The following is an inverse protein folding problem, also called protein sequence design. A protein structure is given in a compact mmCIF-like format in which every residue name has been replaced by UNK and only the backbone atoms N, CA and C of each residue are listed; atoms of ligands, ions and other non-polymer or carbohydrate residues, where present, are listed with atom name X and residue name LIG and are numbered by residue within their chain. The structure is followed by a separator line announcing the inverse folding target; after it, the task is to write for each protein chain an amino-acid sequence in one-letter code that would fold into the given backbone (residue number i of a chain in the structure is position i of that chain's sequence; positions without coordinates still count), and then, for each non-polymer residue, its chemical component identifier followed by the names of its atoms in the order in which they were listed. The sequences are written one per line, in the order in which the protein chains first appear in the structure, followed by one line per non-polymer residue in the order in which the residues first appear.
data_IF_930057160342
#
_entry.id   IF_930057160342
#
_cell.length_a   1.000
_cell.length_b   1.000
_cell.length_c   1.000
_cell.angle_alpha   90.00
_cell.angle_beta   90.00
_cell.angle_gamma   90.00
#
_symmetry.space_group_name_H-M   'P 1'
#
loop_
_entity.id
_entity.type
_entity.pdbx_description
1 polymer ?
#
# COMPACT_ATOMS: atom_id res chain seq x y z
N UNK A 1 -11.07 -13.58 29.12
CA UNK A 1 -10.02 -13.32 28.11
C UNK A 1 -11.12 -12.96 27.42
N UNK A 2 -11.25 -11.27 27.33
CA UNK A 2 -12.07 -10.68 25.56
C UNK A 2 -11.22 -11.53 24.67
N UNK A 3 -11.99 -12.07 24.03
CA UNK A 3 -11.25 -12.35 22.43
C UNK A 3 -11.12 -10.96 22.14
N UNK A 4 -10.31 -10.66 21.10
CA UNK A 4 -9.70 -9.67 20.53
C UNK A 4 -10.50 -9.61 19.34
N UNK A 5 -11.82 -8.72 18.75
CA UNK A 5 -12.63 -8.67 17.92
C UNK A 5 -11.67 -9.02 16.37
N UNK A 6 -10.84 -7.92 16.42
CA UNK A 6 -9.59 -7.81 15.47
C UNK A 6 -9.00 -9.30 14.92
N UNK A 7 -8.86 -10.22 16.12
CA UNK A 7 -8.37 -11.47 15.64
C UNK A 7 -9.04 -12.24 15.43
N UNK A 8 -10.61 -12.52 15.45
CA UNK A 8 -11.32 -13.16 14.97
C UNK A 8 -11.30 -12.92 13.65
N UNK A 9 -11.59 -11.48 12.88
CA UNK A 9 -11.62 -10.94 11.67
C UNK A 9 -10.81 -11.45 11.22
N UNK A 10 -9.39 -11.22 10.79
CA UNK A 10 -8.20 -11.53 10.72
C UNK A 10 -7.64 -12.96 10.83
N UNK A 11 -8.53 -14.36 11.10
CA UNK A 11 -8.36 -15.49 11.23
C UNK A 11 -8.65 -15.93 10.21
N UNK A 12 -9.12 -16.07 9.23
CA UNK A 12 -9.47 -16.84 8.09
C UNK A 12 -8.09 -15.98 7.19
N UNK A 13 -7.38 -14.98 7.11
CA UNK A 13 -6.45 -14.64 6.48
C UNK A 13 -5.09 -14.57 6.61
N UNK A 14 -5.09 -15.38 8.15
CA UNK A 14 -4.04 -15.82 8.53
C UNK A 14 -2.14 -16.47 7.80
N UNK A 15 -2.86 -17.29 7.44
CA UNK A 15 -2.03 -18.43 6.78
C UNK A 15 -1.10 -18.22 5.26
N UNK A 16 -2.51 -16.94 5.34
CA UNK A 16 -1.94 -16.46 3.71
C UNK A 16 -1.30 -15.07 3.70
N UNK A 17 -1.60 -14.48 4.94
CA UNK A 17 -0.71 -13.31 5.17
C UNK A 17 0.78 -13.85 5.73
N UNK A 18 0.69 -14.60 5.72
CA UNK A 18 2.52 -15.67 6.50
C UNK A 18 3.01 -15.66 4.71
N UNK A 19 2.62 -15.83 3.86
CA UNK A 19 2.85 -16.05 2.46
C UNK A 19 3.21 -15.18 2.02
N UNK A 20 2.01 -13.72 2.28
CA UNK A 20 2.17 -12.34 1.61
C UNK A 20 3.27 -11.45 2.40
N UNK A 21 3.56 -12.06 3.46
CA UNK A 21 4.72 -11.44 3.99
C UNK A 21 6.03 -11.61 3.72
N UNK A 22 6.18 -12.85 3.56
CA UNK A 22 7.50 -13.63 2.59
C UNK A 22 7.77 -13.13 1.94
N UNK A 23 6.28 -13.09 0.34
CA UNK A 23 6.78 -12.78 -0.68
C UNK A 23 7.11 -11.41 -0.50
N UNK A 24 6.50 -10.15 -0.14
CA UNK A 24 6.99 -8.87 0.11
C UNK A 24 8.51 -8.72 0.51
N UNK A 25 9.13 -9.19 1.38
CA UNK A 25 10.47 -9.97 2.08
C UNK A 25 10.99 -10.20 0.70
N UNK A 26 10.99 -11.08 -0.16
CA UNK A 26 11.72 -11.73 -1.37
C UNK A 26 11.83 -10.72 -2.36
N UNK A 27 10.53 -9.95 -2.82
CA UNK A 27 10.14 -8.50 -3.59
C UNK A 27 11.20 -7.31 -2.91
N UNK A 28 11.28 -7.43 -1.64
CA UNK A 28 11.62 -5.95 -1.30
C UNK A 28 13.65 -6.28 -1.55
N UNK A 29 14.13 -7.10 -2.06
CA UNK A 29 15.43 -7.43 -2.13
C UNK A 29 16.25 -6.89 -3.60
N UNK A 30 17.35 -6.24 -2.95
CA UNK A 30 17.63 -5.03 -3.78
C UNK A 30 19.32 -5.40 -3.97
N UNK A 31 20.11 -5.58 -5.15
CA UNK A 31 21.85 -5.50 -5.24
C UNK A 31 22.15 -4.09 -4.69
N UNK A 32 20.98 -3.06 -4.50
CA UNK A 32 21.82 -2.01 -4.45
C UNK A 32 21.36 -1.31 -3.04
N UNK A 33 22.50 -1.24 -1.91
CA UNK A 33 22.56 -1.28 -0.87
C UNK A 33 21.68 -0.26 -0.09
N UNK A 34 21.23 0.81 -0.35
CA UNK A 34 20.27 1.56 0.32
C UNK A 34 18.69 1.16 0.12
N UNK A 35 18.78 0.76 -1.12
CA UNK A 35 17.26 0.40 -1.08
C UNK A 35 17.10 -0.95 -0.82
N UNK A 36 18.03 -1.55 -0.25
CA UNK A 36 17.28 -3.20 0.55
C UNK A 36 17.49 -2.42 1.97
N UNK A 37 18.19 -1.35 2.42
CA UNK A 37 18.04 -1.18 3.85
C UNK A 37 16.69 -0.54 4.03
N UNK A 38 16.84 0.74 3.18
CA UNK A 38 15.56 1.86 2.95
C UNK A 38 14.22 0.72 3.27
N UNK A 39 13.98 0.02 2.05
CA UNK A 39 12.99 -0.71 2.03
C UNK A 39 12.52 -1.86 3.02
N UNK A 40 13.70 -2.48 3.87
CA UNK A 40 13.55 -2.91 4.64
C UNK A 40 13.39 -2.21 5.93
N UNK A 41 13.71 -1.04 6.22
CA UNK A 41 13.60 0.08 7.46
C UNK A 41 11.81 0.05 7.26
N UNK A 42 11.41 0.62 6.22
CA UNK A 42 10.04 0.82 6.23
C UNK A 42 9.02 -0.12 6.22
N UNK A 43 9.18 -1.64 5.75
CA UNK A 43 8.16 -2.61 5.64
C UNK A 43 8.24 -3.16 7.03
N UNK A 44 9.57 -2.79 8.03
CA UNK A 44 9.71 -3.51 9.42
C UNK A 44 8.93 -2.46 10.23
N UNK A 45 9.03 -1.58 10.12
CA UNK A 45 8.01 -0.10 10.84
C UNK A 45 7.02 -0.38 11.28
N UNK A 46 6.23 -1.85 11.11
CA UNK A 46 4.73 -1.95 11.70
C UNK A 46 3.81 -1.60 10.71
N UNK A 47 2.43 -2.30 10.91
CA UNK A 47 1.83 -1.79 10.39
C UNK A 47 0.52 -2.79 10.39
N UNK A 48 -1.02 -2.58 10.28
CA UNK A 48 -2.14 -3.73 10.24
C UNK A 48 -1.92 -4.54 9.22
N UNK A 49 -1.55 -4.07 8.24
CA UNK A 49 -1.46 -4.72 6.45
C UNK A 49 -2.92 -4.38 6.17
N UNK A 50 -3.91 -3.91 6.71
CA UNK A 50 -5.16 -3.72 6.26
C UNK A 50 -5.44 -3.96 4.94
N UNK A 51 -4.80 -3.34 4.06
CA UNK A 51 -5.39 -3.06 2.80
C UNK A 51 -4.48 -4.90 1.81
N UNK A 52 -3.64 -5.11 2.22
CA UNK A 52 -3.17 -6.61 1.86
C UNK A 52 -4.56 -7.77 2.41
N UNK A 53 -4.76 -7.79 3.49
CA UNK A 53 -5.96 -8.32 4.14
C UNK A 53 -7.61 -8.06 3.49
N UNK A 54 -7.29 -7.18 3.20
CA UNK A 54 -8.82 -7.18 2.45
C UNK A 54 -8.75 -7.83 1.19
N UNK A 55 -7.92 -7.84 0.45
CA UNK A 55 -7.60 -8.09 -0.74
C UNK A 55 -7.52 -9.79 -1.24
N UNK A 56 -6.71 -10.21 0.42
CA UNK A 56 -7.42 -11.97 0.58
C UNK A 56 -8.34 -12.31 1.20
N UNK A 57 -8.60 -11.92 2.24
CA UNK A 57 -10.13 -11.73 2.35
C UNK A 57 -11.49 -11.68 1.30
N UNK A 58 -11.13 -10.47 0.31
CA UNK A 58 -12.10 -10.78 -1.05
C UNK A 58 -12.00 -11.73 -1.55
N UNK A 59 -10.99 -12.40 -1.89
CA UNK A 59 -10.72 -13.34 -3.23
C UNK A 59 -11.17 -14.83 -2.10
N UNK A 60 -10.89 -14.90 -0.77
CA UNK A 60 -11.54 -16.34 -0.14
C UNK A 60 -13.14 -16.18 -0.27
N UNK A 61 -13.65 -15.31 0.23
CA UNK A 61 -14.92 -14.78 0.16
C UNK A 61 -15.60 -14.93 -1.60
N UNK A 62 -15.01 -14.69 -2.49
CA UNK A 62 -15.63 -15.18 -3.76
C UNK A 62 -15.43 -16.81 -4.13
N UNK A 63 -14.64 -17.29 -3.56
CA UNK A 63 -14.49 -18.80 -3.40
C UNK A 63 -13.02 -18.72 -3.82
N UNK A 64 -11.92 -18.22 -3.94
CA UNK A 64 -10.86 -18.42 -4.94
C UNK A 64 -9.78 -19.16 -4.28
N UNK A 65 -9.55 -20.35 -4.94
CA UNK A 65 -8.77 -21.57 -4.01
C UNK A 65 -6.75 -21.30 -4.47
N UNK A 66 -6.54 -20.56 -4.92
CA UNK A 66 -5.51 -20.72 -5.89
C UNK A 66 -4.24 -19.60 -4.64
N UNK A 67 -3.19 -19.17 -5.31
CA UNK A 67 -2.28 -18.38 -4.33
C UNK A 67 -1.96 -16.96 -4.83
N UNK A 68 -2.63 -16.67 -5.84
CA UNK A 68 -2.07 -15.44 -6.79
C UNK A 68 -2.76 -14.20 -5.99
N UNK A 69 -3.72 -14.68 -5.23
CA UNK A 69 -4.01 -13.22 -4.60
C UNK A 69 -3.43 -13.02 -3.25
N UNK A 70 -2.18 -13.77 -3.09
CA UNK A 70 -1.04 -13.48 -2.18
C UNK A 70 0.00 -12.42 -3.03
N UNK A 71 0.33 -12.68 -4.09
CA UNK A 71 0.56 -11.59 -4.97
C UNK A 71 0.40 -10.47 -4.91
N UNK A 72 -1.32 -10.62 -5.38
CA UNK A 72 -2.22 -8.86 -5.50
C UNK A 72 -1.88 -8.15 -4.12
N UNK A 73 -2.50 -9.01 -3.06
CA UNK A 73 -2.18 -8.17 -1.46
C UNK A 73 -0.42 -7.98 -1.54
N UNK A 74 0.30 -8.25 -2.15
CA UNK A 74 1.81 -7.71 -1.95
C UNK A 74 2.03 -6.93 -2.60
N UNK A 75 1.15 -6.70 -4.22
CA UNK A 75 1.32 -5.54 -5.05
C UNK A 75 0.82 -4.31 -4.07
N UNK A 76 -0.30 -4.11 -3.81
CA UNK A 76 -1.63 -3.22 -2.82
C UNK A 76 -0.51 -2.57 -2.00
N UNK A 77 0.21 -3.48 -0.73
CA UNK A 77 1.14 -3.22 -0.02
C UNK A 77 2.62 -2.21 -0.34
N UNK A 78 3.22 -2.77 -1.75
CA UNK A 78 4.23 -2.43 -2.38
C UNK A 78 3.92 -0.80 -2.78
N UNK A 79 2.41 -0.58 -3.26
CA UNK A 79 1.83 0.84 -3.81
C UNK A 79 1.64 1.45 -2.40
N UNK A 80 0.95 0.75 -1.85
CA UNK A 80 0.71 1.92 -0.12
C UNK A 80 2.06 1.89 0.22
N UNK A 81 3.30 1.33 0.38
CA UNK A 81 4.31 1.72 1.03
C UNK A 81 5.03 2.72 0.01
N UNK A 82 5.16 2.84 -1.01
CA UNK A 82 5.84 4.14 -1.85
C UNK A 82 5.14 5.29 -1.36
N UNK A 83 4.07 5.21 -1.59
CA UNK A 83 3.14 6.16 -1.29
C UNK A 83 3.79 7.17 0.43
N UNK A 84 3.39 6.10 1.28
CA UNK A 84 4.04 6.31 2.34
C UNK A 84 5.52 7.11 2.55
N UNK A 85 5.88 6.87 1.36
CA UNK A 85 7.33 7.39 1.43
C UNK A 85 7.89 8.89 0.57
N UNK A 86 6.69 8.70 -0.36
CA UNK A 86 6.43 9.92 -0.84
C UNK A 86 5.96 11.34 -0.05
N UNK A 87 4.89 10.62 1.16
CA UNK A 87 3.60 11.50 1.79
C UNK A 87 4.83 12.28 2.57
N UNK A 88 5.69 11.09 3.53
CA UNK A 88 6.48 11.74 4.51
C UNK A 88 7.43 13.10 3.86
N UNK A 89 8.10 12.41 2.93
CA UNK A 89 8.95 13.64 2.56
C UNK A 89 7.84 14.87 1.79
N UNK A 90 6.46 14.89 0.98
CA UNK A 90 6.05 16.19 0.82
C UNK A 90 4.92 16.82 2.08
N UNK A 91 4.60 16.08 2.97
CA UNK A 91 4.04 16.16 4.66
C UNK A 91 5.29 17.02 5.80
N UNK A 92 6.85 16.97 5.12
CA UNK A 92 7.98 17.32 6.23
C UNK A 92 7.80 16.00 6.93
N UNK A 93 7.20 15.04 7.24
CA UNK A 93 7.22 14.41 8.87
C UNK A 93 8.70 13.82 9.13
N UNK A 94 8.42 14.24 10.44
CA UNK A 94 9.96 13.41 11.39
C UNK A 94 8.98 12.29 12.27
N UNK A 95 8.11 12.07 12.32
CA UNK A 95 7.67 10.74 12.72
C UNK A 95 6.79 10.04 12.23
N UNK A 96 6.62 8.64 12.36
CA UNK A 96 5.44 7.91 11.59
C UNK A 96 5.58 6.26 12.90
N UNK A 97 4.33 6.36 13.33
CA UNK A 97 4.02 5.99 14.45
C UNK A 97 5.16 5.78 15.39
N UNK A 98 5.43 6.23 16.05
CA UNK A 98 6.85 6.81 17.36
C UNK A 98 7.89 6.57 16.44
N UNK A 99 8.47 6.35 15.25
CA UNK A 99 9.63 5.71 14.89
C UNK A 99 10.02 6.93 13.55
N UNK A 100 11.07 7.58 13.69
CA UNK A 100 11.72 8.31 12.58
C UNK A 100 10.76 8.03 11.14
N UNK A 101 10.82 9.03 10.59
CA UNK A 101 10.48 8.57 8.90
C UNK A 101 11.47 8.16 8.11
N UNK A 102 11.23 7.71 6.91
CA UNK A 102 12.53 7.07 6.20
C UNK A 102 13.05 8.32 5.86
N UNK A 103 12.43 9.80 5.07
CA UNK A 103 13.06 11.36 4.79
C UNK A 103 13.46 11.64 6.48
N UNK A 104 13.63 11.58 7.45
CA UNK A 104 14.66 11.82 8.47
C UNK A 104 15.98 10.89 8.37
N UNK A 105 15.55 9.70 8.26
CA UNK A 105 16.99 8.74 8.65
C UNK A 105 17.96 8.76 7.56
N UNK A 106 17.22 8.89 6.01
CA UNK A 106 18.22 8.51 5.16
C UNK A 106 17.99 9.35 3.74
N UNK A 107 17.38 10.73 4.24
CA UNK A 107 17.06 12.23 3.71
C UNK A 107 16.00 11.81 2.38
N UNK A 108 15.68 13.08 2.29
CA UNK A 108 14.39 13.25 0.94
C UNK A 108 14.83 12.22 -0.16
N UNK A 109 15.61 12.70 -1.09
CA UNK A 109 16.07 12.03 -1.87
C UNK A 109 16.00 10.53 -2.07
N UNK A 110 17.00 10.05 -1.01
CA UNK A 110 16.62 8.91 -0.79
C UNK A 110 15.55 7.78 -0.83
N UNK A 111 14.26 8.41 0.11
CA UNK A 111 13.16 8.29 0.65
C UNK A 111 12.21 8.32 -0.41
N UNK A 112 12.31 9.18 -1.61
CA UNK A 112 11.64 9.55 -2.95
C UNK A 112 12.00 8.73 -4.03
N UNK A 113 13.25 7.90 -4.18
CA UNK A 113 14.03 7.06 -5.12
C UNK A 113 13.41 5.85 -4.76
N UNK A 114 13.58 5.68 -3.30
CA UNK A 114 13.23 4.57 -2.89
C UNK A 114 11.49 3.82 -3.18
N UNK A 115 11.01 4.59 -2.94
CA UNK A 115 9.39 4.85 -2.81
C UNK A 115 9.15 4.67 -4.61
N UNK A 116 9.90 5.45 -5.55
CA UNK A 116 9.96 5.18 -6.42
C UNK A 116 10.36 3.61 -7.47
N UNK A 117 11.24 3.12 -6.50
CA UNK A 117 11.81 1.54 -6.95
C UNK A 117 10.56 0.92 -6.39
N UNK A 118 9.93 0.80 -5.22
CA UNK A 118 8.87 -0.13 -5.07
C UNK A 118 7.72 0.29 -5.78
N UNK A 119 7.24 1.42 -6.54
CA UNK A 119 6.45 1.63 -7.35
C UNK A 119 6.75 0.82 -8.72
N UNK A 120 7.89 0.97 -8.92
CA UNK A 120 8.43 0.18 -10.59
C UNK A 120 8.07 -1.14 -9.89
N UNK A 121 8.59 -1.54 -8.86
CA UNK A 121 8.67 -3.09 -8.75
C UNK A 121 7.03 -3.76 -8.50
N UNK A 122 6.09 -3.05 -7.79
CA UNK A 122 4.59 -3.09 -8.22
C UNK A 122 4.04 -3.48 -9.65
N UNK A 123 4.80 -2.60 -10.69
CA UNK A 123 4.52 -2.53 -11.90
C UNK A 123 4.72 -3.69 -12.49
N UNK A 124 5.95 -4.17 -12.16
CA UNK A 124 6.78 -5.86 -12.66
C UNK A 124 6.04 -6.70 -11.84
N UNK A 125 5.23 -6.72 -10.75
CA UNK A 125 4.20 -8.18 -10.50
C UNK A 125 3.04 -7.58 -10.66
N UNK A 126 2.65 -6.62 -11.24
CA UNK A 126 1.34 -6.89 -12.23
C UNK A 126 1.57 -7.33 -13.21
N UNK A 127 2.72 -7.24 -14.31
CA UNK A 127 3.16 -7.56 -15.00
C UNK A 127 2.84 -9.17 -15.40
N UNK A 128 3.63 -9.89 -14.00
CA UNK A 128 3.44 -10.91 -13.51
C UNK A 128 2.27 -11.69 -13.63
N UNK A 129 1.24 -10.94 -13.75
CA UNK A 129 -0.13 -11.28 -12.61
C UNK A 129 -0.32 -12.16 -14.08
N UNK A 130 -0.12 -11.28 -15.27
CA UNK A 130 -1.29 -11.48 -16.68
C UNK A 130 -2.15 -11.69 -17.00
N UNK A 131 -3.06 -10.83 -15.79
CA UNK A 131 -4.46 -10.31 -16.24
C UNK A 131 -4.62 -8.43 -16.12
N UNK A 132 -5.05 -8.18 -17.91
CA UNK A 132 -5.30 -6.80 -18.03
C UNK A 132 -6.48 -6.05 -17.30
N UNK A 133 -7.55 -6.90 -16.87
CA UNK A 133 -8.46 -6.33 -15.91
C UNK A 133 -7.85 -5.65 -14.67
N UNK A 134 -7.01 -6.79 -14.16
CA UNK A 134 -6.04 -6.53 -12.91
C UNK A 134 -5.08 -5.23 -12.87
N UNK A 135 -4.42 -5.27 -14.24
CA UNK A 135 -3.93 -4.08 -14.50
C UNK A 135 -4.58 -2.54 -14.87
N UNK A 136 -5.52 -3.28 -15.36
CA UNK A 136 -6.68 -2.25 -15.44
C UNK A 136 -7.07 -1.13 -14.16
N UNK A 137 -7.29 -1.61 -13.16
CA UNK A 137 -7.85 -1.54 -11.59
C UNK A 137 -6.54 -0.96 -11.02
N UNK A 138 -5.73 -1.30 -10.98
CA UNK A 138 -4.45 -0.41 -10.22
C UNK A 138 -3.69 0.59 -11.02
N UNK A 139 -4.01 0.20 -12.14
CA UNK A 139 -3.28 1.54 -12.73
C UNK A 139 -4.34 2.62 -12.62
N UNK A 140 -5.96 2.55 -13.05
CA UNK A 140 -7.07 3.21 -12.09
C UNK A 140 -6.73 4.09 -10.95
N UNK A 141 -6.48 2.72 -10.25
CA UNK A 141 -6.21 3.08 -8.46
C UNK A 141 -4.51 4.13 -8.21
N UNK A 142 -4.08 3.71 -9.23
CA UNK A 142 -2.66 4.21 -8.83
C UNK A 142 -2.97 5.92 -9.44
N UNK A 143 -3.38 6.38 -10.13
CA UNK A 143 -3.93 7.55 -11.05
C UNK A 143 -4.64 7.96 -9.95
N UNK A 144 -5.65 7.73 -9.47
CA UNK A 144 -6.75 8.59 -8.22
C UNK A 144 -6.16 8.72 -7.08
N UNK A 145 -4.89 8.12 -6.64
CA UNK A 145 -4.29 8.35 -5.62
C UNK A 145 -3.61 9.25 -6.13
N UNK A 146 -2.38 9.24 -6.78
CA UNK A 146 -1.69 10.54 -7.51
C UNK A 146 -2.68 12.25 -7.29
N UNK A 147 -4.02 12.11 -8.02
CA UNK A 147 -4.72 12.88 -8.30
C UNK A 147 -5.34 13.19 -6.40
N UNK A 148 -5.52 12.36 -5.91
CA UNK A 148 -5.98 12.69 -4.71
C UNK A 148 -4.78 13.63 -3.73
N UNK A 149 -3.40 12.91 -3.69
CA UNK A 149 -2.04 13.64 -3.32
C UNK A 149 -2.24 14.98 -3.88
N UNK A 150 -2.30 15.63 -5.05
CA UNK A 150 -2.22 17.06 -5.22
C UNK A 150 -3.52 17.84 -5.35
N UNK A 151 -4.78 16.98 -4.77
CA UNK A 151 -5.87 17.87 -4.42
C UNK A 151 -5.54 17.95 -2.98
N UNK A 152 -5.41 17.52 -1.70
CA UNK A 152 -4.88 17.45 -0.44
C UNK A 152 -3.74 18.86 -0.55
N UNK A 153 -2.68 18.81 -1.54
CA UNK A 153 -1.51 19.77 -1.84
C UNK A 153 -2.45 21.20 -1.56
N UNK A 154 -3.16 21.00 -3.08
CA UNK A 154 -4.12 22.07 -3.66
C UNK A 154 -5.19 22.86 -2.41
N UNK A 155 -5.68 22.14 -1.44
CA UNK A 155 -6.58 22.54 -0.14
C UNK A 155 -5.48 22.68 0.59
N UNK A 156 -4.11 22.36 1.05
CA UNK A 156 -3.76 22.99 1.84
C UNK A 156 -3.55 24.30 2.48
N UNK A 157 -4.02 25.68 3.36
CA UNK A 157 -3.93 26.25 3.92
C UNK A 157 -5.34 26.87 3.28
N UNK A 158 -5.93 26.43 2.69
CA UNK A 158 -7.51 26.70 2.42
C UNK A 158 -8.53 26.58 3.34
N UNK A 159 -8.59 27.68 4.19
CA UNK A 159 -10.02 27.64 5.08
C UNK A 159 -11.48 27.45 4.67
N UNK A 160 -11.62 27.51 3.22
CA UNK A 160 -12.90 27.25 2.44
C UNK A 160 -12.87 25.67 2.50
N UNK A 161 -12.30 24.96 2.71
CA UNK A 161 -12.48 23.48 1.93
C UNK A 161 -13.96 23.20 2.65
N UNK A 162 -14.85 22.58 1.30
CA UNK A 162 -16.33 22.17 2.25
C UNK A 162 -15.82 20.70 2.66
N UNK A 163 -17.38 20.18 3.17
CA UNK A 163 -17.02 18.65 3.09
C UNK A 163 -17.16 17.92 2.44
N UNK A 164 -17.74 18.23 1.54
CA UNK A 164 -17.52 17.42 0.23
C UNK A 164 -16.01 17.41 -0.60
N UNK A 165 -15.13 18.31 -0.41
CA UNK A 165 -14.34 18.52 -1.14
C UNK A 165 -13.29 17.69 -0.30
N UNK A 166 -13.45 17.60 1.18
CA UNK A 166 -12.52 17.04 2.04
C UNK A 166 -12.63 15.82 1.91
N UNK A 167 -14.15 14.92 1.92
CA UNK A 167 -14.13 13.78 1.17
C UNK A 167 -14.02 12.90 0.15
N UNK A 168 -14.06 13.97 -1.19
CA UNK A 168 -13.34 13.59 -2.19
C UNK A 168 -11.57 13.61 -1.76
N UNK A 169 -10.57 13.98 -1.42
CA UNK A 169 -9.61 13.56 -0.81
C UNK A 169 -9.49 12.02 0.02
N UNK A 170 -10.31 12.05 0.71
CA UNK A 170 -10.50 10.62 1.39
C UNK A 170 -10.76 9.78 0.89
N UNK A 171 -11.36 9.83 0.35
CA UNK A 171 -11.55 8.40 -1.00
C UNK A 171 -10.93 8.44 -2.23
N UNK A 172 -9.88 9.26 -2.99
CA UNK A 172 -9.00 9.49 -3.41
C UNK A 172 -7.56 8.81 -2.77
N UNK A 173 -7.06 9.39 -2.04
CA UNK A 173 -5.99 9.14 -1.22
C UNK A 173 -5.95 7.78 -0.53
N UNK A 174 -6.94 7.48 0.75
CA UNK A 174 -7.01 6.88 1.22
C UNK A 174 -8.68 4.96 0.98
N UNK A 175 -9.28 5.44 0.35
CA UNK A 175 -10.44 4.58 0.43
C UNK A 175 -10.17 3.98 -0.95
N UNK A 176 -9.43 4.32 -2.03
CA UNK A 176 -9.10 3.85 -3.17
C UNK A 176 -8.22 2.58 -3.56
N UNK A 177 -7.90 2.61 -2.53
CA UNK A 177 -6.57 1.81 -2.55
C UNK A 177 -7.27 0.29 -1.44
N UNK A 178 -8.31 0.44 -1.40
CA UNK A 178 -9.20 -0.68 -0.36
C UNK A 178 -9.90 -0.70 -1.40
N UNK A 179 -10.86 -0.26 -2.33
CA UNK A 179 -11.60 -0.36 -2.74
C UNK A 179 -11.05 -1.03 -4.12
N UNK A 180 -9.76 -0.91 -5.22
CA UNK A 180 -9.07 -1.71 -5.61
C UNK A 180 -8.61 -3.09 -5.02
N UNK A 181 -7.75 -2.72 -3.86
CA UNK A 181 -7.77 -4.36 -2.68
C UNK A 181 -8.84 -5.42 -2.91
N UNK A 182 -10.19 -4.98 -2.51
CA UNK A 182 -11.56 -5.69 -2.25
C UNK A 182 -11.93 -5.98 -4.05
N UNK A 183 -11.89 -4.98 -4.96
CA UNK A 183 -11.92 -5.93 -6.07
C UNK A 183 -10.75 -7.00 -6.93
N UNK A 184 -9.81 -6.61 -6.50
CA UNK A 184 -8.57 -7.54 -7.13
C UNK A 184 -8.80 -8.95 -6.69
N UNK A 185 -9.24 -9.08 -5.40
CA UNK A 185 -9.55 -10.58 -5.01
C UNK A 185 -11.02 -10.96 -5.13
N UNK A 186 -11.84 -10.07 -6.11
CA UNK A 186 -13.01 -10.83 -6.50
C UNK A 186 -12.49 -10.79 -8.23
N UNK A 187 -11.89 -10.51 -8.51
CA UNK A 187 -11.48 -10.96 -10.17
C UNK A 187 -10.92 -12.02 -10.63
N UNK A 188 -10.41 -12.78 -9.09
CA UNK A 188 -9.07 -13.99 -9.13
C UNK A 188 -10.27 -15.49 -9.41
#
# INVERSE_FOLDING_TARGET
MTANPLAELLAPAAADMVAVNTLIERRLHSTVATIDQLSGYIIHSGGKRLRPVMAVLAARACGYSGDRHCLLAAIVEFIHTATLLHDDVVDESDLRRGRDTANAMFGNAASVLVGDFLYSRAFQMMVAVDNMRIMQVLSDATNVIAEGEVLQLMNCHDADVDEARYMQVIHYKTAKLFEAAAQLGAIL
#
